data_IF_636419357042
#
_entry.id   IF_636419357042
#
_cell.length_a   1.000
_cell.length_b   1.000
_cell.length_c   1.000
_cell.angle_alpha   90.00
_cell.angle_beta   90.00
_cell.angle_gamma   90.00
#
_symmetry.space_group_name_H-M   'P 1'
#
loop_
_entity.id
_entity.type
_entity.pdbx_description
1 polymer ?
#
# COMPACT_ATOMS: atom_id res chain seq x y z
N UNK A 1 -27.37 43.00 -7.89
CA UNK A 1 -26.03 43.20 -8.22
C UNK A 1 -25.84 42.28 -9.86
N UNK A 2 -26.52 42.88 -10.71
CA UNK A 2 -25.90 42.04 -12.47
C UNK A 2 -24.43 41.81 -12.01
N UNK A 3 -23.77 40.74 -11.97
CA UNK A 3 -22.62 40.64 -12.25
C UNK A 3 -22.22 40.69 -14.06
N UNK A 4 -21.09 41.41 -14.26
CA UNK A 4 -20.32 41.89 -15.88
C UNK A 4 -20.04 40.31 -15.66
N UNK A 5 -20.23 40.54 -17.46
CA UNK A 5 -19.66 39.14 -18.26
C UNK A 5 -18.39 38.78 -18.24
N UNK A 6 -17.88 39.65 -18.00
CA UNK A 6 -16.10 39.74 -17.48
C UNK A 6 -15.77 38.97 -16.21
N UNK A 7 -17.00 39.53 -15.25
CA UNK A 7 -16.20 39.03 -13.42
C UNK A 7 -16.92 37.76 -13.67
N UNK A 8 -17.86 36.93 -14.49
CA UNK A 8 -18.13 35.68 -14.73
C UNK A 8 -16.94 34.73 -15.27
N UNK A 9 -16.07 35.30 -16.61
CA UNK A 9 -15.24 34.64 -16.82
C UNK A 9 -14.13 34.45 -15.95
N UNK A 10 -13.61 35.97 -15.21
CA UNK A 10 -12.92 35.60 -14.19
C UNK A 10 -13.03 34.76 -13.06
N UNK A 11 -14.33 34.59 -12.74
CA UNK A 11 -14.66 33.62 -11.63
C UNK A 11 -13.99 32.03 -11.96
N UNK A 12 -14.92 31.87 -13.36
CA UNK A 12 -14.47 31.02 -13.62
C UNK A 12 -13.19 30.22 -14.29
N UNK A 13 -12.59 30.92 -14.63
CA UNK A 13 -11.11 30.97 -14.67
C UNK A 13 -10.19 30.75 -13.19
N UNK A 14 -10.28 31.39 -12.28
CA UNK A 14 -9.78 30.98 -10.93
C UNK A 14 -10.44 29.72 -10.18
N UNK A 15 -11.60 29.26 -10.37
CA UNK A 15 -11.86 28.04 -10.14
C UNK A 15 -11.22 26.54 -10.67
N UNK A 16 -11.12 27.14 -12.03
CA UNK A 16 -10.45 26.40 -12.30
C UNK A 16 -9.10 26.12 -12.29
N UNK A 17 -8.09 26.98 -12.03
CA UNK A 17 -6.70 26.95 -11.54
C UNK A 17 -6.86 26.31 -10.10
N UNK A 18 -7.59 26.78 -9.58
CA UNK A 18 -7.46 26.13 -7.64
C UNK A 18 -8.00 24.58 -7.97
N UNK A 19 -8.80 24.13 -8.73
CA UNK A 19 -9.01 22.60 -9.12
C UNK A 19 -7.91 22.17 -9.41
N UNK A 20 -7.50 22.74 -10.35
CA UNK A 20 -5.84 22.42 -10.92
C UNK A 20 -4.83 21.70 -9.29
N UNK A 21 -4.65 23.18 -8.58
CA UNK A 21 -3.87 23.08 -7.52
C UNK A 21 -4.44 21.95 -6.27
N UNK A 22 -5.72 21.42 -6.14
CA UNK A 22 -5.90 20.98 -5.56
C UNK A 22 -5.58 19.28 -5.83
N UNK A 23 -6.24 19.21 -7.46
CA UNK A 23 -5.69 18.20 -8.00
C UNK A 23 -4.41 17.49 -7.70
N UNK A 24 -3.41 18.46 -7.98
CA UNK A 24 -1.80 18.57 -7.65
C UNK A 24 -1.43 18.28 -6.49
N UNK A 25 -1.87 18.55 -5.28
CA UNK A 25 -1.66 18.30 -4.34
C UNK A 25 -2.40 16.80 -4.09
N UNK A 26 -2.97 16.48 -4.39
CA UNK A 26 -3.49 14.79 -3.70
C UNK A 26 -2.42 13.91 -4.46
N UNK A 27 -2.55 14.39 -6.04
CA UNK A 27 -1.93 13.35 -6.77
C UNK A 27 -0.16 13.10 -5.87
N UNK A 28 0.45 14.44 -5.56
CA UNK A 28 1.24 14.11 -4.69
C UNK A 28 1.56 13.78 -3.17
N UNK A 29 0.59 13.56 -2.59
CA UNK A 29 0.02 13.18 -0.75
C UNK A 29 -0.06 11.69 -1.50
N UNK A 30 -0.38 11.27 -2.45
CA UNK A 30 -0.91 9.41 -2.59
C UNK A 30 0.52 9.04 -3.02
N UNK A 31 1.22 9.80 -3.71
CA UNK A 31 2.88 9.41 -4.31
C UNK A 31 3.35 9.11 -3.39
N UNK A 32 3.46 10.25 -1.97
CA UNK A 32 4.45 9.87 -0.86
C UNK A 32 4.00 8.91 0.43
N UNK A 33 2.22 8.73 0.22
CA UNK A 33 2.45 7.81 1.02
C UNK A 33 2.42 6.10 0.23
N UNK A 34 2.64 5.88 -0.99
CA UNK A 34 3.05 4.80 -1.67
C UNK A 34 4.60 4.14 -1.30
N UNK A 35 5.53 5.51 -1.20
CA UNK A 35 6.97 5.83 -1.08
C UNK A 35 6.98 5.25 0.54
N UNK A 36 6.54 5.99 1.62
CA UNK A 36 6.11 5.62 2.69
C UNK A 36 5.88 4.02 3.14
N UNK A 37 4.80 3.53 2.34
CA UNK A 37 4.84 1.53 2.86
C UNK A 37 5.76 1.37 1.88
N UNK A 38 6.57 1.70 0.79
CA UNK A 38 7.66 0.59 0.17
C UNK A 38 8.82 0.77 1.51
N UNK A 39 9.25 2.20 2.04
CA UNK A 39 10.05 2.20 2.68
C UNK A 39 9.71 1.84 4.42
N UNK A 40 8.35 1.83 4.27
CA UNK A 40 8.50 0.59 6.23
C UNK A 40 8.69 -0.60 5.77
N UNK A 41 7.88 -1.71 4.92
CA UNK A 41 8.03 -2.67 4.07
C UNK A 41 9.83 -3.16 3.88
N UNK A 42 10.61 -2.11 3.69
CA UNK A 42 12.64 -2.19 3.67
C UNK A 42 12.59 -2.06 5.58
N UNK A 43 11.97 -1.36 5.87
CA UNK A 43 12.06 -1.27 7.38
C UNK A 43 12.17 -2.91 8.00
N UNK A 44 11.01 -3.30 7.91
CA UNK A 44 10.28 -4.87 8.33
C UNK A 44 11.30 -5.93 7.63
N UNK A 45 11.51 -5.58 6.57
CA UNK A 45 12.62 -6.61 6.18
C UNK A 45 13.99 -6.78 6.86
N UNK A 46 14.28 -5.80 6.98
CA UNK A 46 15.73 -5.30 8.27
C UNK A 46 15.37 -5.77 9.71
N UNK A 47 14.68 -5.56 9.98
CA UNK A 47 13.73 -6.01 10.95
C UNK A 47 14.16 -8.08 11.36
N UNK A 48 13.32 -8.13 10.41
CA UNK A 48 13.27 -9.92 10.43
C UNK A 48 14.79 -10.69 10.09
N UNK A 49 15.53 -9.89 9.61
CA UNK A 49 16.89 -10.33 8.98
C UNK A 49 17.63 -10.19 9.99
N UNK A 50 17.67 -9.07 10.76
CA UNK A 50 18.32 -8.92 12.71
C UNK A 50 18.16 -9.97 13.44
N UNK A 51 16.69 -10.69 13.52
CA UNK A 51 16.14 -11.49 14.33
C UNK A 51 16.97 -12.52 13.91
N UNK A 52 17.15 -13.06 12.84
CA UNK A 52 17.69 -14.10 12.40
C UNK A 52 18.97 -14.70 12.35
N UNK A 53 19.91 -13.44 12.79
CA UNK A 53 21.36 -13.71 12.83
C UNK A 53 21.91 -13.96 11.89
N UNK A 54 21.00 -14.21 10.69
CA UNK A 54 21.79 -14.99 9.50
C UNK A 54 21.48 -14.46 8.42
N UNK A 55 21.17 -13.69 8.00
CA UNK A 55 20.57 -12.78 6.60
C UNK A 55 21.90 -11.80 6.43
N UNK A 56 22.68 -11.92 5.36
CA UNK A 56 22.34 -10.40 4.28
C UNK A 56 21.72 -10.35 3.72
N UNK A 57 21.30 -8.71 3.79
CA UNK A 57 20.39 -7.86 2.76
C UNK A 57 20.70 -8.03 1.78
N UNK A 58 19.83 -8.70 0.86
CA UNK A 58 20.02 -8.95 -0.38
C UNK A 58 19.32 -7.54 -1.17
N UNK A 59 19.46 -6.57 -1.92
CA UNK A 59 19.09 -5.09 -2.93
C UNK A 59 18.17 -6.01 -3.05
N UNK A 60 16.63 -5.18 -3.50
CA UNK A 60 15.47 -5.77 -4.27
C UNK A 60 14.74 -6.39 -3.90
N UNK A 61 14.63 -6.85 -2.50
CA UNK A 61 13.70 -8.02 -2.33
C UNK A 61 12.30 -7.38 -1.71
N UNK A 62 12.21 -6.12 -1.74
CA UNK A 62 10.67 -5.28 -1.65
C UNK A 62 10.67 -5.17 -3.29
N UNK A 63 9.36 -5.33 -3.63
CA UNK A 63 8.76 -5.55 -5.00
C UNK A 63 7.48 -5.01 -5.29
N UNK A 64 7.56 -3.75 -5.93
CA UNK A 64 5.67 -3.23 -5.97
C UNK A 64 5.54 -3.92 -7.31
N UNK A 65 4.24 -4.69 -7.11
CA UNK A 65 3.76 -4.93 -8.07
C UNK A 65 3.00 -4.33 -9.08
N UNK A 66 2.05 -3.72 -7.97
CA UNK A 66 0.52 -2.37 -8.63
C UNK A 66 0.93 -1.74 -7.61
N UNK A 67 -0.04 -0.50 -7.49
CA UNK A 67 -0.15 0.43 -6.34
C UNK A 67 -1.00 0.17 -5.29
N UNK A 68 -1.33 -0.97 -5.50
CA UNK A 68 -2.23 -2.00 -3.88
C UNK A 68 -1.27 -2.95 -3.27
N UNK A 69 -0.52 -3.64 -4.43
CA UNK A 69 0.12 -5.00 -4.09
C UNK A 69 1.42 -4.41 -3.58
N UNK A 70 2.44 -5.53 -3.00
CA UNK A 70 3.59 -5.41 -3.04
C UNK A 70 4.20 -6.91 -3.00
N UNK A 71 5.38 -7.18 -2.95
CA UNK A 71 5.69 -8.66 -2.68
C UNK A 71 6.99 -8.42 -1.86
N UNK A 72 7.28 -9.30 -0.99
CA UNK A 72 8.54 -9.23 -0.17
C UNK A 72 9.03 -10.51 -0.09
N UNK A 73 10.22 -10.57 -0.10
CA UNK A 73 10.97 -11.77 -0.93
C UNK A 73 12.09 -11.86 0.90
N UNK A 74 11.87 -12.83 1.35
CA UNK A 74 12.17 -12.95 2.88
C UNK A 74 13.43 -14.07 2.51
N UNK A 75 13.74 -15.44 1.59
CA UNK A 75 14.12 -16.37 1.47
C UNK A 75 14.75 -17.25 2.85
N UNK A 76 13.58 -17.01 3.81
CA UNK A 76 14.18 -17.87 5.32
C UNK A 76 12.86 -18.03 6.04
N UNK A 77 12.73 -19.10 7.09
CA UNK A 77 11.39 -19.02 7.75
C UNK A 77 11.18 -17.88 8.70
N UNK A 78 10.49 -17.35 8.95
CA UNK A 78 9.94 -16.74 9.90
C UNK A 78 8.44 -16.94 10.65
N UNK A 79 8.49 -16.22 11.81
CA UNK A 79 7.39 -16.66 12.81
C UNK A 79 6.04 -15.51 12.21
N UNK A 80 4.63 -15.68 11.73
CA UNK A 80 3.58 -15.02 11.42
C UNK A 80 3.52 -13.53 12.45
N UNK A 81 3.41 -14.27 13.78
CA UNK A 81 3.08 -13.14 15.27
C UNK A 81 4.58 -12.22 14.98
N UNK A 82 5.93 -12.49 14.49
CA UNK A 82 6.55 -11.71 14.31
C UNK A 82 6.83 -10.61 13.13
N UNK A 83 6.21 -11.21 11.77
CA UNK A 83 5.95 -10.20 10.98
C UNK A 83 5.15 -9.27 10.90
N UNK A 84 3.69 -9.66 11.86
CA UNK A 84 2.71 -8.78 11.85
C UNK A 84 2.71 -8.00 13.07
N UNK A 85 3.77 -8.22 14.21
CA UNK A 85 4.45 -7.38 14.98
C UNK A 85 5.36 -5.81 14.41
N UNK A 86 6.16 -6.51 13.25
CA UNK A 86 6.34 -5.67 12.12
C UNK A 86 6.26 -5.02 11.81
N UNK A 87 5.15 -5.47 10.34
CA UNK A 87 4.49 -4.50 9.93
C UNK A 87 3.52 -3.50 10.26
N UNK A 88 2.88 -3.65 11.75
CA UNK A 88 1.79 -2.83 12.70
C UNK A 88 2.40 -1.99 13.22
N UNK A 89 3.66 -1.63 13.71
CA UNK A 89 4.86 -1.27 14.52
C UNK A 89 5.55 -0.48 13.40
N UNK A 90 5.87 -0.76 12.56
CA UNK A 90 6.68 0.01 11.28
C UNK A 90 5.44 1.15 10.47
N UNK A 91 4.24 0.58 10.57
CA UNK A 91 3.17 1.21 9.79
C UNK A 91 2.77 2.32 10.61
N UNK A 92 2.55 1.98 11.78
CA UNK A 92 2.35 3.33 12.94
C UNK A 92 3.33 4.41 13.07
N UNK A 93 4.83 3.72 12.66
CA UNK A 93 6.03 4.38 12.84
C UNK A 93 6.00 5.62 11.85
N UNK A 94 5.59 5.34 11.07
CA UNK A 94 5.60 5.89 9.75
C UNK A 94 4.32 6.29 9.23
N UNK A 95 3.44 7.00 10.25
CA UNK A 95 1.65 7.44 10.48
C UNK A 95 1.34 6.55 9.09
N UNK A 96 1.43 5.44 8.88
CA UNK A 96 0.34 4.95 7.81
C UNK A 96 -0.82 4.14 8.24
N UNK A 97 -1.91 5.20 8.68
CA UNK A 97 -3.43 4.76 9.13
C UNK A 97 -3.79 3.95 7.44
N UNK A 98 -3.17 2.66 7.56
CA UNK A 98 -4.34 1.50 6.14
C UNK A 98 -4.53 0.48 6.71
N UNK A 99 -5.35 0.19 6.18
CA UNK A 99 -6.35 -1.24 6.33
C UNK A 99 -5.61 -2.21 5.13
N UNK A 100 -4.55 -3.50 5.44
CA UNK A 100 -3.97 -4.29 5.32
C UNK A 100 -4.32 -5.73 5.04
N UNK A 101 -4.41 -6.30 3.55
CA UNK A 101 -4.41 -7.72 3.91
C UNK A 101 -2.61 -8.46 3.54
N UNK A 102 -2.23 -9.43 4.40
CA UNK A 102 -1.18 -10.09 3.89
C UNK A 102 -1.31 -11.48 3.88
N UNK A 103 -0.58 -12.07 3.20
CA UNK A 103 -0.09 -13.81 2.93
C UNK A 103 0.79 -13.91 2.60
N UNK A 104 1.13 -15.21 3.27
CA UNK A 104 2.21 -15.94 3.32
C UNK A 104 2.73 -17.29 2.74
N UNK A 105 3.76 -16.92 1.13
CA UNK A 105 3.53 -18.02 0.35
C UNK A 105 4.70 -18.60 0.48
N UNK A 106 4.82 -20.41 0.50
CA UNK A 106 6.22 -20.95 0.09
C UNK A 106 6.82 -20.62 -1.02
N UNK A 107 8.19 -20.10 -1.40
CA UNK A 107 9.04 -19.71 -2.30
C UNK A 107 8.74 -21.42 -3.72
N UNK A 108 9.01 -22.27 -2.85
CA UNK A 108 8.97 -23.55 -3.99
C UNK A 108 7.70 -23.92 -4.54
N UNK A 109 6.21 -23.74 -4.09
CA UNK A 109 5.28 -24.21 -4.26
C UNK A 109 4.10 -23.14 -5.08
N UNK A 110 4.09 -22.09 -4.46
CA UNK A 110 3.83 -20.52 -4.37
C UNK A 110 2.19 -20.91 -3.51
N UNK A 111 1.99 -22.22 -2.85
CA UNK A 111 1.24 -22.28 -1.96
C UNK A 111 1.12 -20.93 -1.25
N UNK A 112 -0.26 -20.60 -0.31
CA UNK A 112 -0.29 -19.63 0.59
C UNK A 112 0.08 -20.85 2.08
N UNK A 113 0.92 -20.32 2.93
CA UNK A 113 0.84 -20.94 3.78
C UNK A 113 -0.24 -20.47 5.07
N UNK A 114 -0.19 -18.70 4.95
CA UNK A 114 -1.00 -17.96 6.17
C UNK A 114 -1.52 -17.14 5.27
N UNK A 115 -2.34 -16.08 5.75
CA UNK A 115 -3.10 -15.13 5.44
C UNK A 115 -3.78 -14.27 6.88
N UNK A 116 -3.66 -13.07 6.73
CA UNK A 116 -4.67 -12.34 7.83
C UNK A 116 -4.86 -10.87 7.14
N UNK A 117 -6.15 -10.17 7.39
CA UNK A 117 -6.58 -9.37 7.36
C UNK A 117 -6.02 -8.38 8.61
N UNK A 118 -5.99 -7.00 8.32
CA UNK A 118 -5.52 -5.64 9.64
C UNK A 118 -5.92 -4.84 9.15
N UNK A 119 -6.97 -4.16 10.02
CA UNK A 119 -7.32 -2.86 10.10
C UNK A 119 -6.46 -1.59 11.16
N UNK A 120 -6.60 -0.66 10.40
CA UNK A 120 -5.70 1.00 10.62
C UNK A 120 -5.32 0.66 11.94
N UNK A 121 -6.78 0.21 12.85
CA UNK A 121 -6.49 0.15 14.40
C UNK A 121 -5.75 -1.07 14.67
N UNK A 122 -5.16 -1.84 13.88
CA UNK A 122 -4.41 -2.75 14.30
C UNK A 122 -5.38 -4.34 14.83
N UNK A 123 -6.54 -4.22 14.60
CA UNK A 123 -7.26 -5.63 15.01
C UNK A 123 -7.25 -6.16 13.63
N UNK A 124 -7.25 -7.26 14.02
CA UNK A 124 -7.33 -8.37 13.16
C UNK A 124 -8.05 -9.24 13.00
N UNK A 125 -8.68 -9.32 11.91
CA UNK A 125 -9.62 -10.74 10.97
C UNK A 125 -8.89 -11.28 10.48
N UNK A 126 -9.00 -12.79 10.64
CA UNK A 126 -8.83 -13.94 9.66
C UNK A 126 -9.42 -14.23 8.28
N UNK A 127 -8.35 -14.18 7.69
CA UNK A 127 -9.41 -14.20 6.18
C UNK A 127 -9.31 -15.75 6.02
N UNK A 128 -10.58 -16.83 5.60
CA UNK A 128 -10.46 -17.60 5.77
C UNK A 128 -9.73 -18.53 4.32
N UNK A 129 -8.64 -19.27 4.58
CA UNK A 129 -7.68 -19.51 3.97
C UNK A 129 -8.27 -21.28 3.65
N UNK A 130 -8.87 -21.52 2.74
CA UNK A 130 -9.21 -22.99 2.57
C UNK A 130 -8.33 -24.18 2.50
N UNK A 131 -7.09 -23.79 1.78
CA UNK A 131 -5.72 -24.41 1.74
C UNK A 131 -4.66 -23.97 2.10
N UNK A 132 -4.48 -23.12 3.39
CA UNK A 132 -3.63 -23.05 4.01
C UNK A 132 -2.82 -24.11 4.56
N UNK A 133 -0.99 -24.72 4.16
CA UNK A 133 -0.44 -25.61 4.90
C UNK A 133 -0.22 -25.40 6.03
N UNK A 134 0.31 -26.20 6.97
CA UNK A 134 1.45 -25.68 8.14
C UNK A 134 2.73 -25.20 7.84
N UNK A 135 3.11 -24.18 7.93
CA UNK A 135 4.54 -23.93 7.82
C UNK A 135 5.56 -25.02 8.43
N UNK A 136 6.62 -25.61 7.38
CA UNK A 136 7.58 -26.41 7.02
C UNK A 136 9.29 -25.60 7.53
N UNK A 137 9.80 -25.79 8.47
CA UNK A 137 11.12 -25.31 8.33
C UNK A 137 12.03 -25.31 7.90
N UNK A 138 11.64 -26.10 6.60
CA UNK A 138 12.50 -26.70 5.79
C UNK A 138 12.40 -25.73 4.32
N UNK A 139 11.23 -25.19 4.33
CA UNK A 139 10.68 -23.88 3.61
C UNK A 139 10.99 -22.53 3.58
N UNK A 140 11.73 -21.88 2.74
CA UNK A 140 12.21 -20.79 2.50
C UNK A 140 10.72 -20.07 2.34
N UNK A 141 10.02 -18.76 2.66
CA UNK A 141 8.95 -18.40 2.12
C UNK A 141 9.24 -16.68 1.80
N UNK A 142 8.01 -15.96 1.41
CA UNK A 142 8.10 -14.95 1.25
C UNK A 142 6.28 -14.46 1.80
N UNK A 143 6.49 -13.23 1.44
CA UNK A 143 4.97 -12.62 2.05
C UNK A 143 4.46 -11.50 1.05
N UNK A 144 3.42 -11.68 0.54
CA UNK A 144 2.74 -10.38 -0.23
C UNK A 144 1.62 -9.39 0.83
N UNK A 145 1.60 -8.46 0.36
CA UNK A 145 0.89 -7.41 1.41
C UNK A 145 0.26 -6.49 0.12
N UNK A 146 -0.97 -6.67 0.06
CA UNK A 146 -1.97 -5.55 -0.39
C UNK A 146 -2.59 -4.64 0.74
N UNK A 147 -2.96 -3.40 -0.29
CA UNK A 147 -4.01 -2.08 0.72
C UNK A 147 -5.07 -1.98 -0.11
N UNK A 148 -6.03 -2.49 0.29
CA UNK A 148 -7.51 -2.40 -0.79
C UNK A 148 -7.99 -0.97 -1.20
N UNK A 149 -7.34 0.02 -0.09
CA UNK A 149 -7.86 1.26 -0.01
C UNK A 149 -7.11 2.37 -0.60
N UNK A 150 -6.36 1.50 -1.01
CA UNK A 150 -5.00 3.23 -2.26
C UNK A 150 -5.40 2.89 -3.17
N UNK A 151 -6.12 1.53 -4.28
CA UNK A 151 -5.83 1.74 -5.40
C UNK A 151 -7.69 2.40 -6.20
N UNK A 152 -8.65 2.06 -5.34
CA UNK A 152 -9.88 2.50 -5.71
C UNK A 152 -10.28 3.52 -5.71
N UNK A 153 -9.48 4.41 -5.35
CA UNK A 153 -9.82 6.39 -5.85
C UNK A 153 -8.81 6.47 -6.60
N UNK A 154 -7.59 6.23 -7.15
CA UNK A 154 -6.71 6.73 -7.82
C UNK A 154 -7.30 6.69 -9.51
N UNK A 155 -7.64 5.71 -10.34
CA UNK A 155 -8.11 5.39 -11.67
C UNK A 155 -9.74 6.22 -11.93
N UNK A 156 -10.55 5.74 -10.77
CA UNK A 156 -12.02 6.01 -10.85
C UNK A 156 -12.01 7.59 -11.38
N UNK A 157 -11.59 8.47 -10.12
CA UNK A 157 -11.37 9.51 -10.03
C UNK A 157 -10.44 10.74 -11.15
N UNK A 158 -10.12 9.93 -11.87
CA UNK A 158 -9.28 10.57 -12.93
C UNK A 158 -10.31 10.97 -14.05
N UNK A 159 -10.42 9.39 -14.41
CA UNK A 159 -11.88 9.78 -15.34
C UNK A 159 -12.78 10.47 -15.31
N UNK A 160 -13.11 9.85 -14.06
CA UNK A 160 -14.35 11.45 -14.02
C UNK A 160 -14.52 13.06 -14.10
N UNK A 161 -13.05 13.65 -13.37
CA UNK A 161 -12.32 14.57 -14.00
C UNK A 161 -11.83 15.17 -15.24
N UNK A 162 -11.44 14.11 -15.70
CA UNK A 162 -11.49 14.19 -17.79
C UNK A 162 -13.00 14.75 -18.14
N UNK A 163 -13.90 14.40 -17.73
CA UNK A 163 -15.45 14.00 -18.48
C UNK A 163 -15.90 15.43 -17.74
N UNK A 164 -15.90 16.30 -16.75
CA UNK A 164 -15.91 17.06 -16.35
C UNK A 164 -15.41 18.49 -16.94
N UNK A 165 -13.86 18.37 -17.15
CA UNK A 165 -12.81 19.51 -18.07
C UNK A 165 -13.26 19.25 -19.12
N UNK A 166 -13.45 18.68 -19.67
CA UNK A 166 -13.90 18.28 -21.36
C UNK A 166 -15.25 18.81 -21.53
N UNK A 167 -16.30 19.04 -20.44
CA UNK A 167 -17.65 19.95 -20.57
C UNK A 167 -17.61 21.13 -20.70
N UNK A 168 -16.75 21.66 -19.41
CA UNK A 168 -16.33 22.63 -19.72
C UNK A 168 -15.60 23.57 -20.87
N UNK A 169 -15.47 23.42 -21.73
CA UNK A 169 -15.12 24.11 -22.80
C UNK A 169 -15.85 23.95 -23.73
#
# INVERSE_FOLDING_TARGET
MKLSRFNIVIIIGFLAIVGVIIMQLFLINNAHKLDKIFFALQDVLEKLYKDNQNGLLVANQVEKVSDDYFTVNVNYEFENTVLEHYLISEFQKNNLDVDFEYAVYNCTSDQMAFSNHINSNGQKEPIKCPTCFSKNPEYTYYFAIRFPDIDQNYFKNLNQYWIFTSVLF
#
